data_IF_844479244617
#
_entry.id   IF_844479244617
#
_cell.length_a   1.000
_cell.length_b   1.000
_cell.length_c   1.000
_cell.angle_alpha   90.00
_cell.angle_beta   90.00
_cell.angle_gamma   90.00
#
_symmetry.space_group_name_H-M   'P 1'
#
loop_
_entity.id
_entity.type
_entity.pdbx_description
1 polymer ?
#
# COMPACT_ATOMS: atom_id res chain seq x y z
N UNK A 1 29.36 1.52 -6.43
CA UNK A 1 29.07 2.56 -5.49
C UNK A 1 28.04 2.13 -4.90
N UNK A 2 27.61 2.79 -3.79
CA UNK A 2 25.64 2.69 -3.54
C UNK A 2 25.47 3.40 -4.26
N UNK A 3 24.04 3.35 -4.29
CA UNK A 3 23.34 4.99 -4.67
C UNK A 3 22.03 4.53 -5.09
N UNK A 4 21.26 5.80 -4.84
CA UNK A 4 19.71 5.64 -4.81
C UNK A 4 19.36 6.22 -6.32
N UNK A 5 18.27 6.14 -6.95
CA UNK A 5 18.09 6.95 -8.20
C UNK A 5 16.24 6.95 -8.70
N UNK A 6 15.70 8.34 -8.45
CA UNK A 6 14.54 8.10 -8.32
C UNK A 6 14.07 8.05 -9.70
N UNK A 7 13.95 7.17 -10.28
CA UNK A 7 13.42 6.86 -11.60
C UNK A 7 11.25 7.35 -12.19
N UNK A 8 10.69 7.24 -11.12
CA UNK A 8 9.46 7.94 -11.31
C UNK A 8 8.36 8.22 -10.04
N UNK A 9 8.21 8.87 -9.66
CA UNK A 9 7.16 9.66 -8.31
C UNK A 9 7.77 10.68 -7.73
N UNK A 10 8.39 12.02 -8.42
CA UNK A 10 8.75 13.15 -7.83
C UNK A 10 7.84 14.31 -8.93
N UNK A 11 7.28 15.26 -7.53
CA UNK A 11 6.41 16.46 -8.26
C UNK A 11 5.28 16.17 -8.28
N UNK A 12 4.63 14.80 -8.90
CA UNK A 12 3.35 14.53 -9.09
C UNK A 12 3.07 12.88 -8.73
N UNK A 13 1.70 12.87 -8.26
CA UNK A 13 1.48 11.66 -8.02
C UNK A 13 1.26 10.68 -9.28
N UNK A 14 2.42 10.00 -9.27
CA UNK A 14 2.60 8.80 -10.31
C UNK A 14 3.13 7.38 -10.18
N UNK A 15 3.68 6.41 -11.16
CA UNK A 15 3.95 5.94 -10.70
C UNK A 15 5.27 5.85 -10.04
N UNK A 16 5.25 5.13 -8.48
CA UNK A 16 6.69 4.94 -7.84
C UNK A 16 7.25 3.81 -8.55
N UNK A 17 8.63 4.16 -8.71
CA UNK A 17 9.68 3.83 -9.19
C UNK A 17 11.12 3.97 -8.24
N UNK A 18 11.96 3.65 -7.86
CA UNK A 18 13.38 4.01 -7.11
C UNK A 18 14.43 3.03 -7.76
N UNK A 19 15.48 3.15 -8.42
CA UNK A 19 16.68 2.43 -8.14
C UNK A 19 17.69 2.72 -7.41
N UNK A 20 17.89 1.49 -6.72
CA UNK A 20 18.75 1.22 -5.73
C UNK A 20 20.13 0.82 -6.26
N UNK A 21 21.35 0.83 -6.05
CA UNK A 21 22.05 0.17 -6.40
C UNK A 21 23.55 -0.17 -5.42
N UNK A 22 23.04 -1.31 -4.93
CA UNK A 22 24.33 -1.79 -3.22
C UNK A 22 25.30 -2.33 -3.67
N UNK A 23 25.99 -1.87 -5.14
CA UNK A 23 27.40 -2.11 -5.11
C UNK A 23 27.60 -3.29 -6.19
N UNK A 24 27.09 -4.36 -6.05
CA UNK A 24 26.53 -5.62 -6.54
C UNK A 24 25.63 -6.06 -7.41
N UNK A 25 24.39 -5.01 -6.88
CA UNK A 25 23.31 -5.77 -7.40
C UNK A 25 22.26 -3.94 -8.20
N UNK A 26 21.54 -4.20 -8.94
CA UNK A 26 20.30 -3.02 -9.19
C UNK A 26 19.03 -3.69 -8.94
N UNK A 27 18.51 -2.58 -7.93
CA UNK A 27 17.02 -3.04 -7.35
C UNK A 27 16.04 -2.62 -7.73
N UNK A 28 14.47 -2.70 -7.91
CA UNK A 28 14.00 -1.63 -8.47
C UNK A 28 13.03 -1.44 -6.97
N UNK A 29 12.69 -0.40 -6.34
CA UNK A 29 11.58 -0.03 -5.67
C UNK A 29 10.67 0.08 -5.71
N UNK A 30 9.89 -0.52 -5.53
CA UNK A 30 8.35 -0.33 -6.63
C UNK A 30 8.05 -0.16 -8.05
N UNK A 31 6.92 -0.77 -8.86
CA UNK A 31 7.12 -0.56 -10.23
C UNK A 31 5.69 -0.03 -10.61
N UNK A 32 5.39 1.24 -10.54
CA UNK A 32 3.97 1.52 -10.36
C UNK A 32 3.41 1.91 -11.75
N UNK A 33 2.14 2.02 -11.80
CA UNK A 33 1.37 2.83 -12.88
C UNK A 33 1.22 4.14 -12.01
N UNK A 34 0.97 5.03 -12.75
CA UNK A 34 0.34 6.21 -12.35
C UNK A 34 -1.18 6.56 -12.52
N UNK A 35 -1.75 7.12 -11.68
CA UNK A 35 -3.57 7.64 -11.68
C UNK A 35 -3.50 7.73 -13.02
N UNK A 36 -2.87 8.58 -13.70
CA UNK A 36 -3.52 9.42 -14.98
C UNK A 36 -2.84 8.44 -16.36
N UNK A 37 -3.81 7.89 -16.78
CA UNK A 37 -4.01 7.19 -17.80
C UNK A 37 -2.17 7.51 -18.81
N UNK A 38 -1.70 8.38 -18.89
CA UNK A 38 0.09 8.40 -19.47
C UNK A 38 1.01 8.14 -18.64
N UNK A 39 0.63 8.25 -17.49
CA UNK A 39 1.42 7.67 -16.37
C UNK A 39 1.42 6.21 -16.25
N UNK A 40 2.69 5.89 -16.90
CA UNK A 40 3.14 4.33 -17.23
C UNK A 40 4.20 3.87 -16.30
N UNK A 41 4.70 2.82 -15.74
CA UNK A 41 6.02 2.27 -15.91
C UNK A 41 6.86 2.10 -17.01
N UNK A 42 7.91 2.70 -17.24
CA UNK A 42 8.67 2.41 -18.69
C UNK A 42 9.62 1.24 -18.22
N UNK A 43 8.92 0.39 -18.97
CA UNK A 43 9.88 -0.90 -18.80
C UNK A 43 11.30 -1.14 -18.99
N UNK A 44 11.97 0.19 -19.65
CA UNK A 44 13.18 0.10 -19.89
C UNK A 44 14.14 0.19 -18.40
N UNK A 45 13.26 0.30 -17.42
CA UNK A 45 13.77 0.98 -15.90
C UNK A 45 14.16 -0.71 -15.36
N UNK A 46 13.80 -1.29 -15.86
CA UNK A 46 13.98 -3.42 -16.04
C UNK A 46 15.24 -3.27 -16.77
N UNK A 47 15.90 -3.05 -17.16
CA UNK A 47 17.20 -3.81 -18.08
C UNK A 47 18.16 -3.26 -17.06
N UNK A 48 18.83 -4.68 -16.74
CA UNK A 48 19.83 -4.92 -15.96
C UNK A 48 19.47 -4.50 -14.62
N UNK A 49 18.25 -4.64 -14.07
CA UNK A 49 18.07 -5.08 -12.80
C UNK A 49 18.08 -6.43 -12.53
N UNK A 50 17.87 -6.59 -10.79
CA UNK A 50 18.29 -7.84 -10.38
C UNK A 50 16.96 -8.76 -9.86
N UNK A 51 16.12 -7.32 -9.11
CA UNK A 51 15.61 -7.95 -8.85
C UNK A 51 14.21 -6.02 -8.32
N UNK A 52 13.26 -6.74 -8.15
CA UNK A 52 12.10 -6.07 -8.04
C UNK A 52 11.46 -6.74 -6.32
N UNK A 53 11.60 -5.36 -5.53
CA UNK A 53 10.79 -4.84 -4.05
C UNK A 53 9.52 -4.30 -4.46
N UNK A 54 8.40 -4.67 -3.77
CA UNK A 54 7.08 -4.21 -3.92
C UNK A 54 6.82 -3.64 -2.39
N UNK A 55 6.23 -2.59 -2.06
CA UNK A 55 5.73 -2.27 -0.96
C UNK A 55 4.44 -2.21 -0.38
N UNK A 56 3.24 -2.74 -1.22
CA UNK A 56 2.23 -2.79 -1.31
C UNK A 56 1.44 -2.71 -3.03
N UNK A 57 0.16 -3.29 -2.45
CA UNK A 57 -0.74 -3.79 -3.59
C UNK A 57 -1.28 -2.44 -4.50
N UNK A 58 -1.14 -1.07 -4.31
CA UNK A 58 -1.55 -0.18 -4.84
C UNK A 58 -1.35 -0.39 -6.30
N UNK A 59 -2.26 0.07 -7.34
CA UNK A 59 -2.00 0.35 -8.62
C UNK A 59 -0.25 1.03 -8.93
N UNK A 60 -0.24 2.18 -8.16
CA UNK A 60 1.14 3.45 -8.30
C UNK A 60 2.10 2.57 -7.90
N UNK A 61 1.77 1.58 -7.43
CA UNK A 61 3.02 0.74 -6.78
C UNK A 61 3.23 -0.69 -7.38
N UNK A 62 2.55 -1.46 -7.59
CA UNK A 62 2.29 -2.63 -8.53
C UNK A 62 2.50 -2.82 -9.88
N UNK A 63 1.29 -1.71 -10.17
CA UNK A 63 1.19 -1.98 -11.05
C UNK A 63 2.23 -2.59 -12.89
N UNK A 64 3.24 -1.67 -12.31
CA UNK A 64 4.18 -2.23 -13.91
C UNK A 64 5.03 -4.12 -13.65
N UNK A 65 4.49 -4.56 -12.06
CA UNK A 65 5.03 -5.89 -12.16
C UNK A 65 4.52 -7.10 -13.10
N UNK A 66 3.59 -6.83 -14.01
CA UNK A 66 3.48 -7.74 -15.55
C UNK A 66 4.77 -7.60 -16.37
N UNK A 67 5.48 -6.65 -16.38
CA UNK A 67 7.06 -6.24 -17.20
C UNK A 67 7.90 -7.03 -16.76
N UNK A 68 8.39 -6.73 -14.61
CA UNK A 68 9.27 -7.26 -14.19
C UNK A 68 8.93 -9.23 -14.60
N UNK A 69 7.82 -9.58 -14.54
CA UNK A 69 7.42 -10.70 -14.80
C UNK A 69 8.18 -11.51 -16.21
N UNK A 70 7.39 -10.62 -17.28
CA UNK A 70 7.94 -10.99 -18.59
C UNK A 70 9.58 -10.64 -18.65
N UNK A 71 9.99 -9.87 -18.01
CA UNK A 71 11.71 -10.12 -17.96
C UNK A 71 12.03 -11.79 -17.08
N UNK A 72 11.56 -11.88 -16.38
CA UNK A 72 12.08 -13.06 -15.49
C UNK A 72 12.68 -12.84 -14.31
N UNK A 73 12.37 -11.11 -13.44
CA UNK A 73 12.93 -10.93 -12.46
C UNK A 73 12.15 -11.67 -11.19
N UNK A 74 12.97 -11.79 -10.36
CA UNK A 74 12.62 -12.15 -9.21
C UNK A 74 11.82 -10.94 -8.62
N UNK A 75 10.47 -10.91 -7.78
CA UNK A 75 9.89 -10.27 -7.23
C UNK A 75 9.75 -10.09 -5.24
N UNK A 76 9.96 -9.51 -4.38
CA UNK A 76 10.08 -9.31 -3.24
C UNK A 76 8.87 -9.01 -2.87
N UNK A 77 8.01 -9.14 -2.21
CA UNK A 77 6.77 -8.55 -1.29
C UNK A 77 6.49 -9.53 -0.57
N UNK A 78 5.67 -8.71 0.64
CA UNK A 78 4.85 -10.38 1.69
C UNK A 78 3.55 -10.80 0.87
N UNK A 79 3.37 -11.97 1.88
CA UNK A 79 2.29 -12.48 1.49
C UNK A 79 1.25 -11.76 0.99
N UNK A 80 0.56 -11.06 1.79
CA UNK A 80 -0.81 -10.08 1.03
C UNK A 80 -0.15 -9.57 -0.08
N UNK A 81 0.30 -8.75 -0.38
CA UNK A 81 1.14 -8.10 -1.49
C UNK A 81 0.98 -8.87 -3.03
N UNK A 82 1.79 -10.21 -2.47
CA UNK A 82 1.56 -11.02 -3.46
C UNK A 82 0.94 -11.84 -3.92
N UNK A 83 -0.49 -11.24 -3.61
CA UNK A 83 -2.07 -11.62 -3.98
C UNK A 83 -2.10 -11.03 -5.09
N UNK A 84 -1.68 -9.71 -5.22
CA UNK A 84 -2.57 -8.99 -6.46
C UNK A 84 -0.89 -8.84 -7.58
N UNK A 85 0.15 -9.55 -7.19
CA UNK A 85 0.89 -9.96 -8.20
C UNK A 85 0.25 -10.51 -9.54
N UNK A 86 0.73 -10.73 -10.53
CA UNK A 86 0.52 -11.47 -11.97
C UNK A 86 0.88 -13.34 -11.57
N UNK A 87 -0.37 -13.82 -11.75
CA UNK A 87 0.50 -15.75 -11.03
C UNK A 87 1.08 -16.58 -11.68
N UNK A 88 2.29 -15.74 -12.66
CA UNK A 88 3.50 -15.94 -12.99
C UNK A 88 4.46 -15.66 -12.33
N UNK A 89 4.68 -14.47 -11.04
CA UNK A 89 5.08 -14.04 -10.62
C UNK A 89 6.00 -15.15 -9.85
N UNK A 90 7.19 -14.68 -9.86
CA UNK A 90 8.71 -15.35 -8.75
C UNK A 90 8.61 -14.72 -7.82
N UNK A 91 7.55 -15.40 -6.24
CA UNK A 91 7.59 -13.96 -5.71
C UNK A 91 8.53 -14.92 -4.49
N UNK A 92 9.37 -14.43 -3.96
CA UNK A 92 10.18 -14.46 -2.81
C UNK A 92 9.52 -13.42 -1.60
N UNK A 93 9.27 -14.10 -0.66
CA UNK A 93 8.19 -13.56 0.45
C UNK A 93 8.78 -13.03 1.54
N UNK A 94 8.11 -11.66 1.92
CA UNK A 94 9.24 -10.70 2.51
C UNK A 94 8.08 -10.85 3.99
N UNK A 95 8.85 -10.71 5.34
CA UNK A 95 8.01 -10.68 6.53
C UNK A 95 7.33 -9.16 6.75
N UNK A 96 6.18 -9.10 6.68
CA UNK A 96 5.53 -7.89 7.16
C UNK A 96 6.17 -6.98 8.33
N UNK A 97 6.69 -7.67 9.25
CA UNK A 97 7.98 -7.05 10.12
C UNK A 97 9.28 -8.42 10.63
N UNK A 98 10.23 -7.71 10.30
CA UNK A 98 11.07 -8.73 10.41
C UNK A 98 12.29 -8.21 9.40
N UNK A 99 13.25 -9.21 9.64
CA UNK A 99 14.78 -9.33 8.55
C UNK A 99 14.83 -9.98 7.80
N UNK A 100 15.35 -9.81 6.79
CA UNK A 100 16.08 -10.87 5.16
C UNK A 100 17.12 -10.54 5.19
N UNK A 101 17.36 -10.89 4.83
CA UNK A 101 19.14 -11.43 4.28
C UNK A 101 19.01 -11.71 3.02
N UNK A 102 19.60 -10.73 1.63
CA UNK A 102 19.46 -10.38 0.44
C UNK A 102 20.47 -10.05 -0.72
N UNK A 103 21.03 -11.12 -0.88
CA UNK A 103 22.18 -10.69 -1.74
C UNK A 103 23.45 -10.17 -0.70
N UNK A 104 23.53 -10.52 0.60
CA UNK A 104 24.57 -10.08 1.13
C UNK A 104 23.85 -8.74 2.21
N UNK A 105 22.92 -8.38 1.87
CA UNK A 105 22.34 -6.92 2.75
C UNK A 105 20.85 -7.04 2.93
N UNK A 106 21.13 -6.99 4.37
CA UNK A 106 20.32 -7.08 5.29
C UNK A 106 18.94 -6.11 5.02
N UNK A 107 17.79 -6.24 5.22
CA UNK A 107 16.65 -5.66 4.73
C UNK A 107 15.71 -5.79 5.88
N UNK A 108 15.73 -4.90 6.57
CA UNK A 108 14.49 -4.88 7.41
C UNK A 108 13.20 -4.49 6.79
N UNK A 109 11.85 -4.78 7.10
CA UNK A 109 10.26 -4.95 7.07
C UNK A 109 9.46 -4.24 8.32
N UNK A 110 9.09 -3.31 8.22
CA UNK A 110 7.45 -2.78 8.92
C UNK A 110 6.45 -2.57 9.01
N UNK A 111 5.46 -2.66 9.32
CA UNK A 111 4.31 -2.18 8.35
C UNK A 111 3.93 -0.78 8.64
N UNK A 112 3.37 -0.50 7.16
CA UNK A 112 3.51 0.99 6.93
C UNK A 112 2.28 1.96 7.16
N UNK A 113 1.21 1.24 8.12
CA UNK A 113 0.14 1.78 8.02
C UNK A 113 -0.79 2.40 7.12
N UNK A 114 -0.48 1.85 5.86
CA UNK A 114 -1.72 2.52 4.60
C UNK A 114 -2.22 1.38 4.13
N UNK A 115 -1.62 0.24 3.94
CA UNK A 115 -2.05 -0.89 3.54
C UNK A 115 -1.96 -2.27 3.91
N UNK A 116 -2.93 -3.19 3.67
CA UNK A 116 -2.81 -4.60 4.15
C UNK A 116 -1.63 -5.54 3.96
N UNK A 117 -0.70 -5.48 4.56
CA UNK A 117 0.31 -6.00 4.07
C UNK A 117 1.76 -5.08 3.40
N UNK A 118 0.91 -4.33 3.72
CA UNK A 118 2.13 -2.82 3.21
C UNK A 118 3.20 -2.96 3.93
N UNK A 119 4.15 -2.60 3.81
CA UNK A 119 5.68 -2.77 4.14
C UNK A 119 6.76 -1.16 4.04
N UNK A 120 6.99 -0.88 5.23
CA UNK A 120 8.24 0.12 4.84
C UNK A 120 10.15 -0.94 4.54
N UNK A 121 10.60 -0.32 4.01
CA UNK A 121 11.82 -1.19 3.95
C UNK A 121 13.46 -0.11 4.22
N UNK A 122 13.63 -0.76 5.27
CA UNK A 122 15.33 -0.31 5.85
C UNK A 122 16.47 -1.52 5.28
N UNK A 123 17.22 -0.78 4.30
CA UNK A 123 18.15 -1.92 4.20
C UNK A 123 19.57 -1.27 4.87
N UNK A 124 20.18 -1.83 5.11
CA UNK A 124 21.95 -1.77 6.11
C UNK A 124 22.92 -1.62 4.85
N UNK A 125 22.64 -0.76 4.33
CA UNK A 125 23.73 0.18 3.14
C UNK A 125 24.08 1.19 3.68
N UNK A 126 25.43 1.18 3.54
CA UNK A 126 26.14 2.57 4.19
C UNK A 126 25.58 2.49 6.09
N UNK A 127 25.39 3.85 6.35
CA UNK A 127 24.55 4.02 7.34
C UNK A 127 23.00 3.83 7.54
N UNK A 128 22.48 3.56 6.40
CA UNK A 128 21.20 2.93 6.11
C UNK A 128 20.82 3.70 5.20
N UNK A 129 19.46 3.02 4.50
CA UNK A 129 18.84 3.70 3.33
C UNK A 129 16.86 3.29 4.11
N UNK A 130 16.21 4.31 4.19
CA UNK A 130 14.76 4.00 4.29
C UNK A 130 14.07 4.52 3.42
N UNK A 131 13.45 3.48 2.76
CA UNK A 131 12.30 3.71 1.81
C UNK A 131 10.32 3.58 2.43
N UNK A 132 10.26 4.26 2.98
CA UNK A 132 8.64 4.45 3.18
C UNK A 132 7.59 3.58 2.31
N UNK A 133 7.65 3.81 1.04
CA UNK A 133 6.49 3.45 0.13
C UNK A 133 5.32 4.67 0.61
N UNK A 134 4.35 4.30 0.24
CA UNK A 134 2.86 5.00 1.11
C UNK A 134 3.23 5.07 2.29
N UNK A 135 2.64 5.29 3.41
CA UNK A 135 2.55 5.41 4.64
C UNK A 135 1.57 6.25 5.84
N UNK A 136 1.20 5.67 6.71
CA UNK A 136 0.82 6.78 7.62
C UNK A 136 0.61 6.28 8.78
N UNK A 137 1.12 7.73 9.91
CA UNK A 137 0.69 7.29 11.00
C UNK A 137 -0.62 7.40 11.83
N UNK A 138 -1.89 8.24 11.16
CA UNK A 138 -2.59 8.45 11.81
C UNK A 138 -4.29 7.43 11.27
N UNK A 139 -3.77 5.65 10.94
CA UNK A 139 -4.73 4.59 10.33
C UNK A 139 -5.08 4.37 11.87
N UNK A 140 -6.55 3.84 12.16
CA UNK A 140 -6.92 3.10 13.10
C UNK A 140 -6.91 2.22 12.68
N UNK A 141 -6.91 1.33 11.38
CA UNK A 141 -6.87 -0.06 11.09
C UNK A 141 -5.89 -0.39 10.73
N UNK A 142 -4.68 0.20 10.06
CA UNK A 142 -3.27 -0.28 10.02
C UNK A 142 -2.64 -0.10 10.81
N UNK A 143 -1.68 -0.58 11.62
CA UNK A 143 -0.69 -0.73 12.72
C UNK A 143 0.70 -0.15 11.49
N UNK A 144 1.30 1.11 12.39
CA UNK A 144 2.40 1.78 11.90
C UNK A 144 3.81 0.87 12.74
N UNK A 145 4.93 0.08 12.09
CA UNK A 145 5.59 -0.03 12.71
C UNK A 145 7.02 1.20 12.75
N UNK A 146 7.72 1.50 13.95
CA UNK A 146 8.47 2.72 13.98
C UNK A 146 10.07 2.37 13.31
N UNK A 147 10.40 2.90 12.26
CA UNK A 147 11.54 2.38 11.57
C UNK A 147 12.93 2.93 12.20
N UNK A 148 13.98 1.58 12.06
CA UNK A 148 15.23 1.79 12.54
C UNK A 148 15.80 3.27 12.07
N UNK A 149 16.72 4.05 12.44
CA UNK A 149 17.61 5.57 11.89
C UNK A 149 18.01 4.82 11.00
N UNK A 150 18.23 5.52 9.67
CA UNK A 150 18.80 6.04 8.30
C UNK A 150 19.50 7.49 8.02
N UNK A 151 20.55 6.91 7.26
CA UNK A 151 21.28 8.26 6.71
C UNK A 151 20.54 8.91 5.94
N UNK A 152 19.88 8.25 5.19
CA UNK A 152 19.01 8.07 3.57
C UNK A 152 18.02 7.88 3.98
N UNK A 153 16.70 8.60 3.38
CA UNK A 153 15.10 8.29 3.64
C UNK A 153 14.55 8.50 2.16
N UNK A 154 13.68 8.07 1.71
CA UNK A 154 13.08 8.39 0.66
C UNK A 154 11.63 8.14 1.07
N UNK A 155 10.63 9.61 1.25
CA UNK A 155 9.67 9.70 1.54
C UNK A 155 8.60 9.98 0.73
N UNK A 156 7.16 9.33 1.33
CA UNK A 156 6.19 9.72 0.79
C UNK A 156 5.71 11.08 1.45
N UNK A 157 5.80 11.88 0.21
CA UNK A 157 5.07 13.33 0.66
C UNK A 157 4.18 13.68 -0.30
N UNK A 158 3.07 12.90 -0.32
CA UNK A 158 1.75 12.72 -0.98
C UNK A 158 0.79 14.02 -0.95
N UNK A 159 0.82 14.56 0.51
CA UNK A 159 0.24 15.55 1.07
C UNK A 159 0.93 17.19 1.06
N UNK A 160 2.56 16.90 0.46
CA UNK A 160 3.59 17.88 0.54
C UNK A 160 3.34 18.97 1.92
N UNK A 161 2.17 20.10 1.79
CA UNK A 161 2.08 21.00 3.11
C UNK A 161 0.99 20.97 3.52
N UNK A 162 -0.08 19.75 3.27
CA UNK A 162 -1.34 19.90 4.16
C UNK A 162 -1.09 18.83 5.28
N UNK A 163 -1.14 19.05 6.38
CA UNK A 163 -1.15 18.81 7.55
C UNK A 163 -2.51 18.70 8.55
N UNK A 164 -3.65 18.80 7.41
CA UNK A 164 -5.03 18.75 7.94
C UNK A 164 -4.95 17.11 8.80
N UNK A 165 -4.80 17.20 9.90
CA UNK A 165 -5.54 15.56 10.37
C UNK A 165 -6.58 14.86 10.33
N UNK A 166 -6.17 13.20 9.74
CA UNK A 166 -7.27 12.58 9.90
C UNK A 166 -8.72 13.00 9.98
N UNK A 167 -8.65 13.44 11.42
CA UNK A 167 -9.76 13.32 12.06
C UNK A 167 -10.54 14.53 11.92
N UNK A 168 -10.16 15.89 11.33
CA UNK A 168 -10.69 17.22 11.17
C UNK A 168 -11.07 16.90 9.09
N UNK A 169 -10.55 15.85 8.92
CA UNK A 169 -11.00 15.37 7.34
C UNK A 169 -12.19 14.68 7.60
N UNK A 170 -12.35 13.76 8.41
CA UNK A 170 -13.69 12.74 8.76
C UNK A 170 -15.13 13.75 9.28
N UNK A 171 -14.80 14.55 10.00
CA UNK A 171 -15.15 15.61 10.40
C UNK A 171 -16.18 16.41 9.13
N UNK A 172 -15.37 16.89 8.12
CA UNK A 172 -15.76 17.54 7.17
C UNK A 172 -16.39 16.80 6.14
N UNK A 173 -15.97 15.23 6.49
CA UNK A 173 -16.67 14.53 5.30
C UNK A 173 -18.47 14.40 6.02
N UNK A 174 -18.34 14.23 7.39
CA UNK A 174 -19.87 13.77 8.27
C UNK A 174 -20.00 15.16 8.30
N UNK A 175 -19.94 16.26 8.48
CA UNK A 175 -20.98 17.32 8.05
C UNK A 175 -21.29 17.92 6.39
N UNK A 176 -20.34 17.56 5.39
CA UNK A 176 -20.74 17.13 3.96
C UNK A 176 -22.56 16.14 3.69
N UNK A 177 -21.91 14.51 4.56
CA UNK A 177 -22.88 14.12 4.35
C UNK A 177 -24.05 14.22 5.31
N UNK A 178 -23.71 14.55 6.37
CA UNK A 178 -25.02 14.98 7.13
C UNK A 178 -26.05 16.12 6.41
N UNK A 179 -25.87 17.11 5.15
CA UNK A 179 -26.91 17.70 4.36
C UNK A 179 -27.33 16.87 2.98
N UNK A 180 -26.60 15.97 2.65
CA UNK A 180 -26.62 15.25 1.57
C UNK A 180 -28.32 14.32 1.66
N UNK A 181 -29.12 14.06 0.96
CA UNK A 181 -29.90 13.29 0.87
C UNK A 181 -30.23 12.09 -0.19
N UNK A 182 -30.49 10.88 0.26
CA UNK A 182 -30.46 9.86 -0.98
C UNK A 182 -28.60 9.22 -0.62
N UNK A 183 -28.36 8.28 -1.88
CA UNK A 183 -27.45 7.89 -1.67
C UNK A 183 -26.31 8.53 -1.91
N UNK A 184 -25.02 7.81 -1.25
CA UNK A 184 -23.67 8.34 -1.58
C UNK A 184 -22.66 7.54 -2.07
N UNK A 185 -22.26 7.44 -3.23
CA UNK A 185 -21.09 6.74 -3.81
C UNK A 185 -19.77 7.24 -3.37
N UNK A 186 -18.53 6.50 -2.08
CA UNK A 186 -17.65 6.74 -2.18
C UNK A 186 -16.59 6.14 -2.61
N UNK A 187 -15.83 6.23 -3.80
CA UNK A 187 -15.01 5.55 -4.07
C UNK A 187 -13.71 5.44 -3.62
N UNK A 188 -13.23 4.14 -3.02
CA UNK A 188 -11.74 4.58 -2.38
C UNK A 188 -11.29 3.23 -2.78
N UNK A 189 -9.81 3.11 -2.39
CA UNK A 189 -9.25 1.85 -2.56
C UNK A 189 -9.36 0.66 -2.18
N UNK A 190 -9.56 -0.62 -2.04
CA UNK A 190 -10.55 -1.68 -1.64
C UNK A 190 -9.31 -1.66 -0.80
N UNK A 191 -8.33 -2.56 -0.94
CA UNK A 191 -6.67 -2.40 -0.43
C UNK A 191 -6.23 -0.95 0.53
N UNK A 192 -6.55 -1.15 1.77
CA UNK A 192 -6.53 0.42 2.45
C UNK A 192 -8.18 1.67 2.85
N UNK A 193 -8.23 2.18 2.24
CA UNK A 193 -9.38 3.39 2.56
C UNK A 193 -10.77 2.91 2.84
N UNK A 194 -10.93 1.52 2.29
CA UNK A 194 -12.48 1.04 2.18
C UNK A 194 -12.63 0.85 3.52
N UNK A 195 -11.55 -0.09 4.18
CA UNK A 195 -12.08 -0.28 5.81
C UNK A 195 -12.24 0.43 6.45
N UNK A 196 -11.13 1.58 6.78
CA UNK A 196 -11.20 2.60 7.69
C UNK A 196 -12.89 3.88 7.46
N UNK A 197 -12.77 3.81 5.98
CA UNK A 197 -14.19 4.78 5.95
C UNK A 197 -15.44 3.58 6.26
N UNK A 198 -15.63 2.42 6.02
CA UNK A 198 -16.66 1.90 6.32
C UNK A 198 -16.99 1.93 8.05
N UNK A 199 -15.42 1.67 8.74
CA UNK A 199 -15.62 1.37 10.26
C UNK A 199 -16.23 2.81 11.33
N UNK A 200 -15.13 4.03 9.89
CA UNK A 200 -16.10 5.02 10.58
C UNK A 200 -17.56 5.25 10.22
N UNK A 201 -18.21 5.17 9.00
CA UNK A 201 -19.21 5.62 8.76
C UNK A 201 -20.26 4.69 9.73
N UNK A 202 -19.87 2.96 10.06
CA UNK A 202 -20.63 2.39 10.95
C UNK A 202 -20.94 3.07 12.36
N UNK A 203 -19.43 3.47 12.76
CA UNK A 203 -19.97 4.06 13.94
C UNK A 203 -20.46 5.49 14.37
N UNK A 204 -20.88 6.25 13.31
CA UNK A 204 -21.40 7.25 13.10
C UNK A 204 -23.36 6.53 12.66
N UNK A 205 -23.14 5.98 11.65
CA UNK A 205 -24.78 6.11 10.72
C UNK A 205 -25.23 5.04 10.96
N UNK A 206 -24.50 3.81 11.59
CA UNK A 206 -24.93 2.66 11.94
C UNK A 206 -24.87 1.73 10.24
N UNK A 207 -24.72 0.22 11.16
CA UNK A 207 -24.34 -0.68 10.08
C UNK A 207 -25.33 -0.50 8.57
N UNK A 208 -26.57 -0.64 9.19
CA UNK A 208 -27.63 -0.69 7.57
C UNK A 208 -27.18 0.68 6.95
N UNK A 209 -26.86 1.82 7.03
CA UNK A 209 -26.78 2.51 6.48
C UNK A 209 -24.95 2.59 5.62
N UNK A 210 -24.41 0.96 5.34
CA UNK A 210 -23.18 0.95 4.87
C UNK A 210 -23.10 0.12 3.90
N UNK A 211 -22.80 0.26 2.49
CA UNK A 211 -22.65 -1.13 1.70
C UNK A 211 -21.06 -0.90 1.35
N UNK A 212 -20.57 -1.80 1.07
CA UNK A 212 -19.73 -2.41 0.17
C UNK A 212 -19.84 -3.17 -0.65
N UNK A 213 -18.86 -3.03 -1.88
CA UNK A 213 -18.56 -3.54 -2.88
C UNK A 213 -18.48 -5.11 -2.58
N UNK A 214 -18.39 -5.74 -3.77
CA UNK A 214 -17.79 -7.79 -3.39
C UNK A 214 -15.55 -7.56 -3.29
N UNK A 215 -15.25 -6.63 -4.13
CA UNK A 215 -14.26 -6.93 -3.89
C UNK A 215 -13.60 -6.10 -2.63
N UNK A 216 -14.02 -4.94 -1.94
CA UNK A 216 -13.66 -4.51 -0.60
C UNK A 216 -14.26 -4.98 0.59
N UNK A 217 -15.27 -5.72 0.04
CA UNK A 217 -15.52 -7.53 1.46
C UNK A 217 -15.08 -8.46 1.18
N UNK A 218 -14.21 -8.63 0.17
CA UNK A 218 -12.91 -10.03 0.04
C UNK A 218 -11.87 -9.51 1.15
N UNK A 219 -11.64 -8.02 0.06
CA UNK A 219 -9.93 -7.52 1.19
C UNK A 219 -10.50 -7.51 2.65
N UNK A 220 -11.74 -7.28 3.01
CA UNK A 220 -11.98 -7.11 4.58
C UNK A 220 -11.74 -8.28 4.98
N UNK A 221 -12.60 -9.08 5.04
CA UNK A 221 -12.56 -10.53 5.23
C UNK A 221 -11.18 -11.38 5.03
N UNK A 222 -10.24 -10.90 4.04
CA UNK A 222 -8.75 -11.66 4.15
C UNK A 222 -8.28 -10.86 5.38
N UNK A 223 -8.41 -9.43 5.72
CA UNK A 223 -7.45 -8.92 6.41
C UNK A 223 -8.26 -9.50 8.04
N UNK A 224 -9.48 -10.08 7.95
CA UNK A 224 -9.79 -10.22 9.52
C UNK A 224 -9.30 -11.31 9.48
N UNK A 225 -8.97 -12.71 8.35
CA UNK A 225 -8.50 -14.02 8.75
C UNK A 225 -6.82 -13.95 9.05
N UNK A 226 -6.25 -12.94 8.55
CA UNK A 226 -4.78 -13.06 8.66
C UNK A 226 -4.40 -12.52 9.69
N UNK A 227 -5.61 -11.61 10.78
CA UNK A 227 -4.83 -11.15 11.68
C UNK A 227 -3.84 -9.64 11.46
N UNK A 228 -3.43 -9.15 10.43
CA UNK A 228 -3.20 -8.22 10.13
C UNK A 228 -3.45 -6.74 10.43
N UNK A 229 -4.96 -7.02 10.74
CA UNK A 229 -5.32 -5.33 11.19
C UNK A 229 -5.34 -4.82 12.29
N UNK A 230 -4.76 -3.95 12.91
CA UNK A 230 -4.45 -3.18 14.01
C UNK A 230 -5.73 -3.05 15.07
N UNK A 231 -6.53 -3.22 14.41
CA UNK A 231 -7.98 -2.63 15.05
C UNK A 231 -8.83 -3.87 15.81
N UNK A 232 -9.38 -3.52 16.62
CA UNK A 232 -10.74 -4.57 17.08
C UNK A 232 -11.29 -5.05 16.06
N UNK A 233 -10.65 -6.32 16.05
CA UNK A 233 -11.68 -7.32 14.48
C UNK A 233 -13.19 -7.82 14.74
N UNK A 234 -13.11 -7.28 15.88
CA UNK A 234 -14.04 -7.48 16.76
C UNK A 234 -15.64 -6.68 16.16
N UNK A 235 -15.03 -5.64 16.13
CA UNK A 235 -15.96 -4.42 15.51
C UNK A 235 -15.90 -4.75 13.45
N UNK A 236 -15.76 -5.22 13.04
CA UNK A 236 -15.65 -5.05 11.43
C UNK A 236 -16.38 -7.09 11.42
N UNK A 237 -16.02 -7.75 12.10
CA UNK A 237 -17.29 -8.63 11.76
C UNK A 237 -18.30 -9.04 11.25
N UNK A 238 -19.28 -7.84 12.57
CA UNK A 238 -20.53 -7.94 12.12
C UNK A 238 -20.69 -7.44 10.82
N UNK A 239 -19.92 -6.46 9.66
CA UNK A 239 -20.05 -6.36 8.25
C UNK A 239 -19.57 -7.21 7.49
N UNK A 240 -18.80 -8.75 7.49
CA UNK A 240 -19.06 -9.38 6.88
C UNK A 240 -19.83 -10.54 7.15
N UNK A 241 -20.51 -10.93 8.28
CA UNK A 241 -21.42 -11.55 8.52
C UNK A 241 -22.62 -11.54 8.18
N UNK A 242 -23.31 -10.24 7.59
CA UNK A 242 -24.42 -9.88 6.82
C UNK A 242 -24.48 -10.05 5.43
N UNK A 243 -25.47 -10.51 4.36
CA UNK A 243 -25.09 -10.74 3.17
C UNK A 243 -25.82 -9.54 2.79
N UNK A 244 -24.92 -8.65 2.38
CA UNK A 244 -24.72 -7.02 2.33
C UNK A 244 -25.21 -7.43 0.66
N UNK A 245 -26.29 -7.87 -0.08
CA UNK A 245 -26.82 -8.04 -1.20
C UNK A 245 -26.45 -6.49 -2.16
N UNK A 246 -24.96 -6.57 -2.54
CA UNK A 246 -25.08 -5.27 -3.86
C UNK A 246 -26.66 -5.16 -4.62
N UNK A 247 -26.87 -3.94 -4.34
CA UNK A 247 -27.96 -3.47 -5.65
C UNK A 247 -27.89 -2.53 -6.45
N UNK A 248 -27.63 -3.60 -7.42
CA UNK A 248 -26.81 -2.54 -8.96
C UNK A 248 -27.78 -0.83 -8.94
N UNK A 249 -27.52 -0.22 -9.62
CA UNK A 249 -27.94 1.47 -9.50
C UNK A 249 -29.22 1.04 -10.90
N UNK A 250 -29.92 1.18 -10.19
CA UNK A 250 -30.95 1.57 -11.15
C UNK A 250 -31.37 2.30 -12.32
#
# INVERSE_FOLDING_TARGET
MQSVRVLSGIGDKGPACMQLNTGNRRWLLDCGFGPEAHAHFDPRWLKGADAVFITHDHIDHIGGAIYAVEAGLPIYATAQTAKALPPAAKVNLLPEQGVSVIDGVQLTTGRNGHAMGGVWMHFALGEGLFYSGDWSEESDWFPLDLPPPAATAILDCSYQLDDVPQTERFAALDALLDRLEGQVLLPVPPSGRAGEMALHLIRRYGHASVMLDPECQAVLATGLRSGTLGVDAAKIAPLLAEDVTFMPPT
#
